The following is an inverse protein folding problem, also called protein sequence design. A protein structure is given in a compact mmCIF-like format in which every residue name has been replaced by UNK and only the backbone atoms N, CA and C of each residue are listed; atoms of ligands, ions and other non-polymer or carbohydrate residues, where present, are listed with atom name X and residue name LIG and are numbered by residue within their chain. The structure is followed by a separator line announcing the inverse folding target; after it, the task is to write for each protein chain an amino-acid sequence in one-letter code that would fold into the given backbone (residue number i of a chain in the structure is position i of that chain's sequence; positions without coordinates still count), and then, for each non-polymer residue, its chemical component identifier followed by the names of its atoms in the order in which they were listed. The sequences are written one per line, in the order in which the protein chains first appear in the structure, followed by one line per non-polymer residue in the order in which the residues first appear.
data_IF_331600376935
#
_entry.id   IF_331600376935
#
_cell.length_a   1.000
_cell.length_b   1.000
_cell.length_c   1.000
_cell.angle_alpha   90.00
_cell.angle_beta   90.00
_cell.angle_gamma   90.00
#
_symmetry.space_group_name_H-M   'P 1'
#
loop_
_entity.id
_entity.type
_entity.pdbx_description
1 polymer ?
#
# COMPACT_ATOMS: atom_id res chain seq x y z
N UNK A 1 4.26 -5.30 23.44
CA UNK A 1 4.47 -4.28 22.69
C UNK A 1 3.17 -3.44 22.80
N UNK A 2 3.43 -2.52 22.82
CA UNK A 2 1.83 -1.51 23.02
C UNK A 2 1.57 -0.82 22.14
N UNK A 3 -0.02 -0.86 21.19
CA UNK A 3 -0.38 -0.59 20.17
C UNK A 3 -0.46 1.38 20.58
N UNK A 4 -0.51 2.04 19.30
CA UNK A 4 -0.88 3.53 19.47
C UNK A 4 -2.19 4.14 18.46
N UNK A 5 -3.19 4.52 19.45
CA UNK A 5 -4.90 4.54 19.43
C UNK A 5 -5.05 5.16 17.96
N UNK A 6 -5.15 4.52 16.83
CA UNK A 6 -6.07 5.51 15.74
C UNK A 6 -7.25 5.12 15.31
N UNK A 7 -7.68 5.96 14.62
CA UNK A 7 -9.10 5.70 14.56
C UNK A 7 -9.55 5.91 12.98
N UNK A 8 -10.08 4.99 12.03
CA UNK A 8 -10.62 5.17 11.10
C UNK A 8 -12.04 5.34 10.50
N UNK A 9 -12.21 6.88 10.06
CA UNK A 9 -13.50 7.07 9.00
C UNK A 9 -13.91 6.51 8.09
N UNK A 10 -14.63 5.52 7.65
CA UNK A 10 -15.15 5.34 6.87
C UNK A 10 -16.48 5.33 5.97
N UNK A 11 -16.70 6.12 4.90
CA UNK A 11 -17.58 6.80 4.17
C UNK A 11 -18.27 5.16 3.37
N UNK A 12 -19.43 4.58 3.47
CA UNK A 12 -19.83 3.70 2.25
C UNK A 12 -21.24 3.37 2.15
N UNK A 13 -21.57 2.73 1.21
CA UNK A 13 -22.83 2.52 0.81
C UNK A 13 -23.29 4.51 0.13
N UNK A 14 -23.06 4.64 -0.70
CA UNK A 14 -22.91 5.79 -1.73
C UNK A 14 -23.36 5.38 -3.01
N UNK A 15 -24.78 5.81 -2.80
CA UNK A 15 -25.78 5.74 -4.06
C UNK A 15 -26.54 7.14 -3.97
N UNK A 16 -26.55 7.67 -5.64
CA UNK A 16 -27.25 8.47 -5.47
C UNK A 16 -29.22 8.44 -6.32
N UNK A 17 -29.74 9.45 -5.96
CA UNK A 17 -31.31 9.38 -6.53
C UNK A 17 -31.41 9.98 -7.27
N UNK A 18 -31.59 10.56 -8.34
CA UNK A 18 -31.74 11.63 -8.85
C UNK A 18 -33.14 12.10 -9.46
N UNK A 19 -33.46 13.08 -9.27
CA UNK A 19 -35.16 13.58 -9.42
C UNK A 19 -35.57 13.15 -10.87
N UNK A 20 -37.09 12.45 -10.67
CA UNK A 20 -37.74 12.06 -12.04
C UNK A 20 -38.38 13.62 -12.58
N UNK A 21 -37.75 13.70 -13.95
CA UNK A 21 -38.10 15.03 -14.63
C UNK A 21 -40.11 14.86 -14.97
N UNK A 22 -40.70 15.51 -14.65
CA UNK A 22 -42.23 15.68 -15.08
C UNK A 22 -42.17 16.59 -16.21
N UNK A 23 -41.35 16.12 -17.50
CA UNK A 23 -42.19 16.77 -18.83
C UNK A 23 -41.52 16.08 -20.03
N UNK A 24 -43.03 15.47 -20.40
CA UNK A 24 -42.60 14.43 -22.07
C UNK A 24 -42.04 16.10 -22.93
N UNK A 25 -40.58 16.03 -23.44
CA UNK A 25 -40.80 16.71 -24.28
C UNK A 25 -40.33 15.44 -25.42
N UNK A 26 -41.67 15.53 -26.48
CA UNK A 26 -42.03 14.05 -27.53
C UNK A 26 -40.65 15.37 -28.68
N UNK A 27 -39.44 14.05 -28.68
CA UNK A 27 -38.88 14.14 -29.98
C UNK A 27 -37.63 13.69 -29.97
N UNK A 28 -37.95 12.20 -30.48
CA UNK A 28 -36.85 10.98 -31.26
C UNK A 28 -35.73 10.43 -30.32
N UNK A 29 -35.52 9.26 -30.59
CA UNK A 29 -34.16 8.19 -30.53
C UNK A 29 -34.21 8.05 -28.85
N UNK A 30 -35.10 6.78 -28.94
CA UNK A 30 -35.05 5.98 -27.67
C UNK A 30 -33.44 5.03 -27.44
N UNK A 31 -32.82 6.08 -26.57
CA UNK A 31 -31.56 5.44 -25.97
C UNK A 31 -31.56 6.19 -24.23
N UNK A 32 -32.11 6.38 -23.43
CA UNK A 32 -31.68 7.00 -21.97
C UNK A 32 -30.29 7.30 -21.43
N UNK A 33 -30.04 7.94 -21.56
CA UNK A 33 -28.29 7.97 -21.45
C UNK A 33 -28.10 7.83 -19.82
N UNK A 34 -27.91 6.75 -19.69
CA UNK A 34 -27.79 6.08 -18.75
C UNK A 34 -26.33 6.30 -18.03
N UNK A 35 -25.70 6.82 -18.85
CA UNK A 35 -23.55 6.76 -19.28
C UNK A 35 -23.29 7.69 -18.45
N UNK A 36 -23.92 8.99 -18.02
CA UNK A 36 -23.26 10.29 -17.42
C UNK A 36 -22.25 9.63 -16.16
N UNK A 37 -21.34 9.68 -15.96
CA UNK A 37 -20.49 9.13 -14.66
C UNK A 37 -21.19 10.01 -13.52
N UNK A 38 -21.40 9.98 -12.22
CA UNK A 38 -21.63 11.11 -10.97
C UNK A 38 -20.57 10.60 -10.24
N UNK A 39 -20.11 11.95 -9.54
CA UNK A 39 -18.88 11.49 -8.54
C UNK A 39 -18.92 12.23 -7.80
N UNK A 40 -18.15 12.12 -6.24
CA UNK A 40 -18.45 12.48 -5.13
C UNK A 40 -16.96 12.66 -5.08
N UNK A 41 -16.78 14.49 -4.34
CA UNK A 41 -15.75 15.04 -3.51
C UNK A 41 -15.59 15.14 -2.28
N UNK A 42 -15.00 13.96 -1.39
CA UNK A 42 -15.15 14.22 0.26
C UNK A 42 -14.58 15.40 0.35
N UNK A 43 -14.61 15.56 1.28
CA UNK A 43 -13.43 16.32 2.00
C UNK A 43 -13.72 17.31 3.80
N UNK A 44 -12.29 16.87 3.97
CA UNK A 44 -12.53 17.05 5.63
C UNK A 44 -11.55 18.35 6.05
N UNK A 45 -11.87 19.06 6.64
CA UNK A 45 -9.98 20.28 7.36
C UNK A 45 -9.38 19.27 7.57
N UNK A 46 -8.01 19.79 7.02
CA UNK A 46 -6.15 19.27 7.57
C UNK A 46 -6.26 18.06 6.40
N UNK A 47 -7.22 17.61 6.10
CA UNK A 47 -6.76 16.05 5.47
C UNK A 47 -6.74 16.28 3.39
N UNK A 48 -6.43 15.33 2.80
CA UNK A 48 -6.20 15.09 1.12
C UNK A 48 -7.64 15.20 0.51
N UNK A 49 -8.34 15.68 -0.39
CA UNK A 49 -9.42 15.85 -0.49
C UNK A 49 -9.74 14.27 -1.40
N UNK A 50 -10.41 13.68 -1.27
CA UNK A 50 -10.58 11.92 -1.53
C UNK A 50 -12.15 11.94 -2.78
N UNK A 51 -11.62 11.41 -4.21
CA UNK A 51 -12.94 11.30 -5.41
C UNK A 51 -13.48 10.06 -5.05
N UNK A 52 -14.66 10.07 -5.45
CA UNK A 52 -15.07 8.49 -5.66
C UNK A 52 -16.15 8.33 -6.63
N UNK A 53 -16.53 7.33 -7.78
CA UNK A 53 -17.27 7.11 -8.36
C UNK A 53 -18.96 6.96 -7.62
N UNK A 54 -19.79 7.24 -8.02
CA UNK A 54 -20.75 6.65 -7.17
C UNK A 54 -21.86 6.41 -7.87
N UNK A 55 -22.54 4.90 -8.06
CA UNK A 55 -23.74 4.49 -8.53
C UNK A 55 -25.23 5.18 -8.43
N UNK A 56 -25.67 5.09 -9.42
CA UNK A 56 -27.32 5.83 -9.76
C UNK A 56 -27.90 4.54 -9.45
N UNK A 57 -29.18 5.00 -8.06
CA UNK A 57 -29.89 3.83 -7.46
C UNK A 57 -30.80 4.11 -8.76
N UNK A 58 -31.41 2.51 -8.72
CA UNK A 58 -32.67 2.52 -9.88
C UNK A 58 -33.86 3.10 -9.35
N UNK A 59 -35.03 3.43 -9.88
CA UNK A 59 -36.51 4.14 -9.66
C UNK A 59 -37.63 2.88 -8.81
N UNK A 60 -37.08 1.69 -9.22
CA UNK A 60 -37.68 0.33 -8.94
C UNK A 60 -37.24 -0.13 -7.41
N UNK A 61 -36.02 0.16 -6.58
CA UNK A 61 -36.66 -0.31 -5.14
C UNK A 61 -37.18 0.70 -4.40
N UNK A 62 -38.63 0.28 -3.86
CA UNK A 62 -38.85 1.07 -2.43
C UNK A 62 -37.82 1.16 -1.46
N UNK A 63 -38.72 2.02 -0.59
CA UNK A 63 -37.59 3.04 -0.03
C UNK A 63 -36.97 2.07 1.35
N UNK A 64 -36.93 0.68 1.21
CA UNK A 64 -36.97 0.12 2.59
C UNK A 64 -35.86 -1.24 1.95
N UNK A 65 -35.35 -1.12 0.78
CA UNK A 65 -34.18 -1.40 0.68
C UNK A 65 -32.78 -1.00 0.35
N UNK A 66 -31.70 -1.45 1.02
CA UNK A 66 -30.49 -0.93 1.57
C UNK A 66 -29.56 -1.29 0.25
N UNK A 67 -29.17 0.21 -0.07
CA UNK A 67 -28.27 -0.37 -1.90
C UNK A 67 -27.46 -1.36 -1.59
N UNK A 68 -27.11 -1.92 -2.45
CA UNK A 68 -26.32 -3.64 -3.08
C UNK A 68 -24.90 -3.17 -2.92
N UNK A 69 -25.05 -3.88 -1.64
CA UNK A 69 -22.87 -3.93 -1.43
C UNK A 69 -21.48 -3.47 -1.73
N UNK A 70 -21.94 -2.94 -3.22
CA UNK A 70 -21.15 -3.23 -4.15
C UNK A 70 -20.12 -1.70 -4.32
N UNK A 71 -20.64 -0.51 -3.52
CA UNK A 71 -19.48 0.65 -3.92
C UNK A 71 -18.61 0.67 -2.54
N UNK A 72 -17.61 0.86 -3.47
CA UNK A 72 -15.83 1.04 -2.36
C UNK A 72 -15.89 2.02 -1.42
N UNK A 73 -15.57 1.51 -0.60
CA UNK A 73 -15.83 2.13 0.91
C UNK A 73 -14.46 3.47 0.87
N UNK A 74 -14.06 4.83 1.31
CA UNK A 74 -13.68 5.47 1.34
C UNK A 74 -13.12 5.91 2.71
N UNK A 75 -11.99 5.90 3.13
CA UNK A 75 -11.35 5.80 4.24
C UNK A 75 -10.60 6.97 4.74
N UNK A 76 -10.47 7.41 6.01
CA UNK A 76 -9.60 8.52 6.14
C UNK A 76 -9.10 7.82 7.23
N UNK A 77 -7.82 7.79 7.37
CA UNK A 77 -7.06 7.01 8.82
C UNK A 77 -6.39 8.76 9.54
N UNK A 78 -6.98 8.56 10.65
CA UNK A 78 -6.27 9.63 11.93
C UNK A 78 -5.34 8.92 12.76
N UNK A 79 -4.68 9.55 12.94
CA UNK A 79 -3.08 9.40 13.30
C UNK A 79 -3.23 9.82 15.02
N UNK A 80 -2.54 9.55 16.16
CA UNK A 80 -2.32 9.89 17.28
C UNK A 80 -2.40 11.75 17.31
N UNK A 81 -2.05 12.03 16.33
CA UNK A 81 -1.75 13.88 16.38
C UNK A 81 -2.86 14.78 15.75
N UNK A 82 -3.99 13.68 15.08
CA UNK A 82 -4.92 13.66 14.47
C UNK A 82 -6.42 13.95 15.51
N UNK A 83 -6.52 12.83 16.18
CA UNK A 83 -7.32 12.61 16.86
C UNK A 83 -7.14 13.24 18.12
N UNK A 84 -5.48 14.06 18.49
CA UNK A 84 -5.63 15.12 19.71
C UNK A 84 -5.97 16.16 19.70
N UNK A 85 -5.71 16.62 17.92
CA UNK A 85 -6.60 18.18 17.56
C UNK A 85 -7.88 18.16 17.17
N UNK A 86 -8.61 17.10 17.20
CA UNK A 86 -9.83 16.97 16.71
C UNK A 86 -10.81 16.78 17.84
N UNK A 87 -10.27 15.91 19.28
CA UNK A 87 -10.67 16.27 20.58
C UNK A 87 -11.48 17.14 21.06
N UNK A 88 -12.88 17.13 21.44
CA UNK A 88 -13.76 18.33 21.91
C UNK A 88 -14.55 19.00 20.77
N UNK A 89 -14.13 18.97 19.27
CA UNK A 89 -14.10 19.86 17.86
C UNK A 89 -14.86 18.97 17.41
N UNK A 90 -15.88 19.56 16.61
CA UNK A 90 -16.71 18.89 16.03
C UNK A 90 -16.28 18.78 14.32
N UNK A 91 -15.86 17.61 13.56
CA UNK A 91 -15.72 18.34 12.39
C UNK A 91 -16.22 18.13 11.29
N UNK A 92 -16.46 18.77 10.09
CA UNK A 92 -17.26 18.90 9.52
C UNK A 92 -17.07 18.33 8.22
N UNK A 93 -17.74 16.78 7.67
CA UNK A 93 -17.37 16.07 6.28
C UNK A 93 -18.01 16.74 5.24
N UNK A 94 -17.51 17.26 4.40
CA UNK A 94 -18.68 18.17 3.15
C UNK A 94 -18.22 16.96 2.14
N UNK A 95 -19.47 16.33 1.20
CA UNK A 95 -19.76 15.72 0.11
C UNK A 95 -20.00 16.43 -0.75
N UNK A 96 -19.77 16.86 -1.59
CA UNK A 96 -19.98 17.59 -2.97
C UNK A 96 -20.19 16.62 -4.14
N UNK A 97 -21.58 16.48 -4.41
CA UNK A 97 -21.63 15.48 -5.62
C UNK A 97 -21.87 16.51 -6.89
N UNK A 98 -21.27 15.44 -8.27
CA UNK A 98 -20.76 16.04 -9.36
C UNK A 98 -21.50 15.30 -10.63
N UNK A 99 -22.50 15.52 -11.52
CA UNK A 99 -22.40 15.20 -12.58
C UNK A 99 -21.44 15.62 -13.68
N UNK A 100 -20.83 14.69 -14.96
CA UNK A 100 -20.10 14.77 -15.84
C UNK A 100 -19.02 13.91 -15.74
N UNK A 101 -17.72 14.49 -16.48
CA UNK A 101 -16.32 13.67 -16.60
C UNK A 101 -15.79 14.27 -15.54
N UNK A 102 -14.79 13.23 -15.04
CA UNK A 102 -14.14 13.90 -13.85
C UNK A 102 -12.92 14.16 -14.87
N UNK A 103 -12.48 15.42 -14.64
CA UNK A 103 -11.46 15.89 -15.33
C UNK A 103 -11.13 17.82 -15.68
N UNK A 104 -10.86 17.75 -16.12
CA UNK A 104 -10.11 19.15 -17.10
C UNK A 104 -10.04 18.91 -18.49
N UNK A 105 -10.71 19.43 -19.41
CA UNK A 105 -10.29 19.62 -20.98
C UNK A 105 -10.29 21.06 -21.35
N UNK A 106 -9.12 21.52 -21.52
CA UNK A 106 -9.00 22.80 -22.07
C UNK A 106 -9.23 24.32 -21.29
N UNK A 107 -8.87 23.61 -19.76
CA UNK A 107 -9.11 24.27 -18.94
C UNK A 107 -10.53 24.69 -18.44
N UNK A 108 -12.00 23.75 -19.10
CA UNK A 108 -13.03 23.85 -18.38
C UNK A 108 -12.97 22.80 -17.59
N UNK A 109 -13.89 22.57 -16.25
CA UNK A 109 -14.21 21.57 -15.38
C UNK A 109 -15.41 21.23 -15.93
N UNK A 110 -14.96 19.81 -16.20
CA UNK A 110 -15.63 18.22 -16.92
C UNK A 110 -17.17 18.13 -16.01
N UNK A 111 -17.38 18.78 -14.83
CA UNK A 111 -18.20 18.47 -14.10
C UNK A 111 -19.61 19.17 -13.39
N UNK A 112 -20.88 19.18 -13.62
CA UNK A 112 -21.42 20.11 -13.36
C UNK A 112 -21.64 19.98 -11.25
N UNK A 113 -21.73 20.68 -10.61
CA UNK A 113 -22.05 20.35 -9.24
C UNK A 113 -23.47 20.29 -8.84
N UNK A 114 -23.94 18.95 -8.57
CA UNK A 114 -25.17 18.20 -8.57
C UNK A 114 -25.90 19.28 -6.98
N UNK A 115 -24.78 18.84 -6.02
CA UNK A 115 -25.10 19.61 -4.61
C UNK A 115 -24.25 19.01 -3.91
N UNK A 116 -24.49 19.70 -1.99
CA UNK A 116 -23.49 19.53 -1.09
C UNK A 116 -24.40 19.02 -0.44
N UNK A 117 -23.83 17.71 0.36
CA UNK A 117 -24.54 17.59 2.00
C UNK A 117 -23.06 17.64 2.97
N UNK A 118 -23.47 17.94 4.11
CA UNK A 118 -22.78 17.72 4.99
C UNK A 118 -23.00 17.35 6.44
N UNK A 119 -21.73 16.41 6.86
CA UNK A 119 -22.01 15.27 8.14
C UNK A 119 -21.40 16.25 9.21
N UNK A 120 -21.62 16.10 10.04
CA UNK A 120 -21.51 16.63 11.55
C UNK A 120 -20.29 15.52 12.29
N UNK A 121 -19.05 15.55 12.63
CA UNK A 121 -18.40 14.31 13.00
C UNK A 121 -17.62 14.69 14.15
N UNK A 122 -18.48 13.82 15.11
CA UNK A 122 -17.29 14.02 16.64
C UNK A 122 -16.77 13.01 16.93
N UNK A 123 -15.25 12.82 16.68
CA UNK A 123 -14.64 12.01 17.15
C UNK A 123 -14.47 11.23 18.65
N UNK A 124 -15.07 11.81 19.71
CA UNK A 124 -14.96 11.79 20.81
C UNK A 124 -15.03 10.57 21.00
N UNK A 125 -14.77 9.29 22.03
CA UNK A 125 -15.09 7.97 21.28
C UNK A 125 -14.71 6.80 20.73
N UNK A 126 -14.46 7.52 19.73
CA UNK A 126 -14.23 7.26 18.55
C UNK A 126 -12.85 5.78 18.42
N UNK A 127 -12.18 6.20 19.68
CA UNK A 127 -10.73 5.41 19.78
C UNK A 127 -11.29 4.08 20.50
N UNK A 128 -12.61 3.99 21.38
CA UNK A 128 -12.88 2.91 22.37
C UNK A 128 -14.19 2.28 21.75
N UNK A 129 -15.09 2.46 20.86
CA UNK A 129 -15.59 2.09 19.43
C UNK A 129 -16.17 2.29 18.76
N UNK A 130 -16.97 1.71 17.77
CA UNK A 130 -17.58 2.01 16.26
C UNK A 130 -18.57 3.12 16.95
N UNK A 131 -18.67 4.34 15.82
CA UNK A 131 -19.31 5.48 15.99
C UNK A 131 -20.17 5.60 14.66
N UNK A 132 -21.16 5.41 14.65
CA UNK A 132 -22.16 6.08 13.48
C UNK A 132 -22.60 7.76 13.18
N UNK A 133 -22.77 8.05 12.37
CA UNK A 133 -23.06 9.47 12.39
C UNK A 133 -24.15 9.50 11.43
N UNK A 134 -24.03 9.02 10.48
CA UNK A 134 -24.87 9.35 9.02
C UNK A 134 -25.52 7.68 8.96
N UNK A 135 -26.63 7.43 8.65
CA UNK A 135 -26.73 6.68 8.27
C UNK A 135 -28.06 6.41 7.14
N UNK A 136 -28.21 6.55 5.58
CA UNK A 136 -29.63 6.78 5.13
C UNK A 136 -29.32 8.12 4.14
N UNK A 137 -30.76 8.15 3.48
CA UNK A 137 -30.99 9.10 2.02
C UNK A 137 -30.52 10.59 3.13
N UNK A 138 -29.67 11.70 2.31
CA UNK A 138 -29.52 13.31 2.04
C UNK A 138 -30.11 14.12 1.03
N UNK A 139 -30.74 14.77 1.23
CA UNK A 139 -30.97 15.74 -0.06
C UNK A 139 -29.84 16.97 -0.36
N UNK A 140 -29.89 16.54 -1.64
CA UNK A 140 -28.85 17.57 -2.07
C UNK A 140 -29.20 19.11 -2.83
N UNK A 141 -28.99 20.04 -2.03
CA UNK A 141 -29.09 21.69 -2.36
C UNK A 141 -29.88 21.77 -1.60
N UNK A 142 -30.51 22.96 -1.31
CA UNK A 142 -31.28 23.85 -0.16
C UNK A 142 -32.33 24.98 -0.40
N UNK A 143 -32.34 24.74 -1.63
CA UNK A 143 -33.45 25.95 -2.65
C UNK A 143 -34.35 25.18 -2.91
N UNK A 144 -35.69 25.71 -2.27
CA UNK A 144 -37.10 25.60 -2.50
C UNK A 144 -37.80 24.29 -2.72
N UNK A 145 -39.08 24.70 -3.05
CA UNK A 145 -39.91 23.58 -3.52
C UNK A 145 -39.55 22.67 -4.98
N UNK A 146 -38.74 22.63 -5.08
CA UNK A 146 -37.83 21.45 -6.56
C UNK A 146 -37.84 20.78 -6.09
N UNK A 147 -38.09 19.19 -6.60
CA UNK A 147 -37.09 17.96 -6.93
C UNK A 147 -35.95 17.88 -7.09
N UNK A 148 -35.57 18.14 -5.60
CA UNK A 148 -33.92 17.56 -5.23
C UNK A 148 -33.59 15.93 -5.19
N UNK A 149 -32.37 16.04 -5.88
CA UNK A 149 -31.49 14.74 -5.43
C UNK A 149 -30.47 14.21 -4.28
N UNK A 150 -31.22 13.10 -4.18
CA UNK A 150 -30.96 12.57 -2.97
C UNK A 150 -29.57 11.84 -2.92
N UNK A 151 -29.18 11.96 -2.20
CA UNK A 151 -27.48 10.68 -1.50
C UNK A 151 -27.96 9.85 -0.42
N UNK A 152 -27.76 8.84 -0.61
CA UNK A 152 -27.31 7.81 0.67
C UNK A 152 -25.92 7.94 1.36
N UNK A 153 -25.66 7.66 2.28
CA UNK A 153 -24.18 7.45 2.43
C UNK A 153 -24.62 6.75 3.87
N UNK A 154 -23.50 6.04 4.69
CA UNK A 154 -23.02 5.83 6.09
C UNK A 154 -21.64 5.97 6.48
N UNK A 155 -21.62 6.81 7.42
CA UNK A 155 -20.43 7.49 7.55
C UNK A 155 -19.81 6.86 9.35
N UNK A 156 -18.97 6.17 9.20
CA UNK A 156 -18.90 6.01 10.39
C UNK A 156 -17.66 5.43 11.53
N UNK A 157 -17.13 5.80 12.52
CA UNK A 157 -15.61 5.52 13.11
C UNK A 157 -15.64 4.23 13.21
N UNK A 158 -14.32 3.81 13.11
CA UNK A 158 -13.73 2.65 14.12
C UNK A 158 -12.37 2.89 14.54
N UNK A 159 -12.40 2.24 15.72
CA UNK A 159 -11.00 1.86 16.50
C UNK A 159 -10.05 0.97 15.33
N UNK A 160 -8.72 1.65 14.85
CA UNK A 160 -7.85 1.22 13.96
C UNK A 160 -6.73 1.00 14.65
N UNK A 161 -6.49 0.21 16.16
CA UNK A 161 -4.79 0.35 16.78
C UNK A 161 -3.81 -0.56 15.82
N UNK A 162 -2.90 0.32 15.94
CA UNK A 162 -1.57 0.20 15.13
C UNK A 162 -0.47 0.38 16.09
N UNK A 163 0.72 -1.00 15.83
CA UNK A 163 2.13 -0.59 16.11
C UNK A 163 2.53 0.31 15.36
N UNK A 164 3.44 1.43 16.36
CA UNK A 164 4.59 1.86 15.08
C UNK A 164 6.12 1.71 15.36
N UNK A 165 6.43 1.42 14.33
CA UNK A 165 7.85 1.29 14.49
C UNK A 165 8.57 2.30 13.58
N UNK A 166 10.17 2.15 14.28
CA UNK A 166 10.78 3.45 13.49
C UNK A 166 12.02 2.90 13.43
N UNK A 167 12.77 3.04 12.17
CA UNK A 167 14.37 2.65 11.91
C UNK A 167 15.16 3.90 12.36
N UNK A 168 16.29 3.20 13.14
CA UNK A 168 17.05 3.98 13.45
C UNK A 168 18.08 4.49 13.09
N UNK A 169 18.21 4.31 11.98
CA UNK A 169 19.23 4.39 10.58
C UNK A 169 18.82 3.85 8.83
N UNK A 170 19.31 3.60 8.29
CA UNK A 170 18.97 3.08 7.06
C UNK A 170 19.15 1.48 7.21
N UNK A 171 18.65 0.86 6.07
CA UNK A 171 18.33 -0.62 6.03
C UNK A 171 19.72 -1.53 6.34
N UNK A 172 20.81 -0.88 4.67
CA UNK A 172 22.03 -1.12 4.45
C UNK A 172 23.02 -0.87 5.75
N UNK A 173 22.22 -0.18 6.48
CA UNK A 173 23.28 0.11 7.61
C UNK A 173 23.49 -0.60 8.81
N UNK A 174 22.15 -1.88 8.67
CA UNK A 174 21.68 -2.86 9.49
C UNK A 174 21.50 -2.23 11.01
N UNK A 175 19.92 -1.16 11.08
CA UNK A 175 19.53 -0.41 12.08
C UNK A 175 19.34 -1.08 13.31
N UNK A 176 19.58 -0.75 14.35
CA UNK A 176 17.90 -0.87 15.60
C UNK A 176 16.54 -0.47 14.68
N UNK A 177 15.71 -1.09 15.26
CA UNK A 177 14.39 -0.60 15.10
C UNK A 177 13.65 -0.21 16.27
N UNK A 178 12.46 0.62 16.72
CA UNK A 178 12.50 1.00 17.82
C UNK A 178 10.58 1.20 17.69
N UNK A 179 10.12 0.29 18.54
CA UNK A 179 8.85 0.54 18.79
C UNK A 179 8.07 2.12 19.46
N UNK A 180 7.50 2.64 18.84
CA UNK A 180 7.20 4.38 18.44
C UNK A 180 6.06 4.05 19.91
N UNK A 181 5.87 4.32 21.07
CA UNK A 181 4.73 4.93 22.04
C UNK A 181 5.01 6.54 22.75
N UNK A 182 3.92 7.57 21.74
CA UNK A 182 4.31 8.73 21.69
C UNK A 182 5.51 9.26 21.94
N UNK A 183 6.04 9.64 22.67
CA UNK A 183 7.68 10.06 23.01
C UNK A 183 8.93 9.40 23.04
N UNK A 184 8.37 7.91 23.92
CA UNK A 184 9.11 7.05 23.98
C UNK A 184 9.61 6.18 22.74
N UNK A 185 10.72 5.98 22.59
CA UNK A 185 11.42 4.88 21.52
C UNK A 185 12.59 3.81 21.62
N UNK A 186 11.60 2.87 21.95
CA UNK A 186 11.81 1.52 22.50
C UNK A 186 12.41 0.26 21.48
N UNK A 187 14.18 -0.01 21.88
CA UNK A 187 14.44 -0.98 21.17
C UNK A 187 13.25 -1.95 21.11
N UNK A 188 13.06 -2.63 19.61
CA UNK A 188 12.48 -4.09 19.89
C UNK A 188 13.22 -5.02 18.86
N UNK A 189 13.50 -4.41 17.96
CA UNK A 189 14.52 -5.62 16.80
C UNK A 189 15.70 -4.93 16.57
N UNK A 190 16.80 -5.86 16.01
CA UNK A 190 17.71 -5.28 14.90
C UNK A 190 17.91 -5.81 13.94
N UNK A 191 18.23 -5.19 13.06
CA UNK A 191 18.39 -5.60 11.40
C UNK A 191 20.13 -6.02 11.09
N UNK A 192 20.17 -7.29 10.87
CA UNK A 192 21.66 -7.19 9.58
C UNK A 192 21.55 -7.35 8.58
N UNK A 193 21.85 -6.38 7.63
CA UNK A 193 22.62 -6.42 5.95
C UNK A 193 23.33 -7.36 5.62
N UNK A 194 23.53 -7.89 4.74
CA UNK A 194 24.39 -8.21 4.14
C UNK A 194 24.46 -8.40 2.60
N UNK A 195 25.52 -8.46 1.99
CA UNK A 195 25.55 -7.86 0.09
C UNK A 195 26.41 -8.94 -0.18
N UNK A 196 26.62 -10.39 0.01
CA UNK A 196 26.94 -11.58 -0.27
C UNK A 196 27.10 -11.47 -1.63
N UNK A 197 28.16 -11.11 -2.70
CA UNK A 197 28.26 -11.16 -3.91
C UNK A 197 28.50 -12.67 -4.44
N UNK A 198 28.77 -13.89 -3.31
CA UNK A 198 28.77 -14.98 -3.84
C UNK A 198 28.09 -16.07 -3.28
N UNK A 199 26.98 -15.80 -3.47
CA UNK A 199 25.29 -16.36 -3.58
C UNK A 199 25.26 -18.07 -3.63
N UNK A 200 26.51 -18.50 -3.97
CA UNK A 200 26.65 -19.93 -4.06
C UNK A 200 26.83 -21.04 -3.01
N UNK A 201 27.64 -20.17 -1.81
CA UNK A 201 28.36 -20.89 -0.87
C UNK A 201 27.61 -20.52 0.91
N UNK A 202 27.10 -19.81 0.85
CA UNK A 202 26.09 -19.95 2.22
C UNK A 202 24.57 -20.90 2.25
N UNK A 203 24.48 -21.77 2.52
CA UNK A 203 23.67 -22.95 2.52
C UNK A 203 22.20 -21.93 3.14
N UNK A 204 21.44 -21.39 1.97
CA UNK A 204 20.08 -21.77 2.28
C UNK A 204 20.13 -23.53 2.35
N UNK A 205 19.21 -24.29 3.25
CA UNK A 205 19.21 -25.78 3.02
C UNK A 205 18.85 -26.10 2.07
N UNK A 206 19.45 -27.40 1.21
CA UNK A 206 18.90 -28.13 0.46
C UNK A 206 17.70 -28.32 -0.52
N UNK A 207 17.13 -28.40 0.43
CA UNK A 207 15.29 -28.37 -0.18
C UNK A 207 15.11 -26.95 -0.86
N UNK A 208 15.63 -25.60 -1.05
CA UNK A 208 15.61 -24.41 -1.78
C UNK A 208 16.86 -24.29 -2.92
N UNK A 209 17.23 -25.40 -3.10
CA UNK A 209 18.76 -25.61 -4.87
C UNK A 209 17.60 -25.97 -5.46
N UNK A 210 17.13 -24.68 -6.68
CA UNK A 210 16.62 -24.74 -7.56
C UNK A 210 17.36 -26.31 -8.31
N UNK A 211 16.22 -27.29 -8.24
CA UNK A 211 16.39 -28.16 -9.61
C UNK A 211 15.86 -27.68 -10.39
N UNK A 212 16.74 -27.77 -11.81
CA UNK A 212 16.28 -27.26 -12.94
C UNK A 212 14.48 -26.63 -13.55
N UNK A 213 14.73 -25.63 -13.87
CA UNK A 213 14.27 -24.93 -14.98
C UNK A 213 15.24 -24.38 -15.77
N UNK A 214 15.99 -25.23 -16.00
CA UNK A 214 16.95 -25.56 -17.59
C UNK A 214 15.94 -25.85 -18.69
N UNK A 215 15.26 -24.83 -19.29
CA UNK A 215 15.02 -24.95 -20.76
C UNK A 215 15.26 -23.65 -21.50
N UNK A 216 16.10 -23.26 -21.95
CA UNK A 216 16.65 -22.74 -23.08
C UNK A 216 16.62 -21.49 -23.20
N UNK A 217 18.31 -20.56 -22.82
CA UNK A 217 18.89 -19.58 -23.43
C UNK A 217 20.15 -20.31 -23.24
N UNK A 218 20.95 -20.61 -24.18
CA UNK A 218 22.04 -20.63 -24.40
C UNK A 218 22.54 -19.64 -25.40
N UNK A 219 23.12 -18.36 -24.71
CA UNK A 219 24.01 -17.56 -24.90
C UNK A 219 25.06 -17.81 -25.57
N UNK A 220 25.49 -17.86 -26.71
CA UNK A 220 26.58 -17.47 -27.84
C UNK A 220 28.06 -17.10 -27.02
N UNK A 221 28.55 -17.69 -26.69
CA UNK A 221 29.85 -16.91 -25.81
C UNK A 221 30.77 -16.16 -26.87
N UNK A 222 30.46 -14.74 -26.96
CA UNK A 222 31.03 -14.01 -27.87
C UNK A 222 32.04 -13.37 -27.08
N UNK A 223 33.61 -13.83 -27.84
CA UNK A 223 34.91 -13.22 -26.87
C UNK A 223 34.69 -12.15 -27.25
N UNK A 224 34.05 -11.04 -25.89
CA UNK A 224 34.56 -9.47 -26.04
C UNK A 224 34.31 -9.10 -24.55
N UNK A 225 35.28 -8.64 -23.77
CA UNK A 225 35.85 -7.55 -22.70
C UNK A 225 35.04 -7.99 -21.50
N UNK A 226 34.61 -8.71 -21.10
CA UNK A 226 33.45 -9.04 -19.48
C UNK A 226 33.66 -8.04 -18.79
N UNK A 227 32.55 -6.70 -18.87
CA UNK A 227 32.29 -5.90 -18.26
C UNK A 227 32.01 -6.39 -16.51
N UNK A 228 32.75 -6.13 -15.49
CA UNK A 228 32.66 -6.95 -14.20
C UNK A 228 31.39 -5.63 -13.96
N UNK A 229 30.16 -6.40 -13.62
CA UNK A 229 29.26 -5.53 -13.05
C UNK A 229 28.44 -4.63 -13.52
N UNK A 230 27.18 -5.23 -14.06
CA UNK A 230 25.94 -4.73 -14.36
C UNK A 230 25.04 -4.98 -13.48
N UNK A 231 24.94 -6.10 -12.30
CA UNK A 231 24.20 -7.09 -11.78
C UNK A 231 23.80 -6.58 -10.32
N UNK A 232 23.08 -6.51 -9.69
CA UNK A 232 22.80 -6.48 -8.28
C UNK A 232 21.96 -7.24 -7.69
N UNK A 233 23.07 -8.34 -6.43
CA UNK A 233 22.50 -9.40 -6.16
C UNK A 233 22.83 -9.56 -4.58
N UNK A 234 22.06 -10.95 -4.41
CA UNK A 234 22.79 -11.48 -2.90
C UNK A 234 22.67 -10.29 -1.46
N UNK A 235 21.88 -9.29 -1.83
CA UNK A 235 21.24 -8.75 -0.92
C UNK A 235 20.83 -9.56 0.47
N UNK A 236 20.62 -10.06 1.60
CA UNK A 236 19.87 -9.99 2.37
C UNK A 236 19.88 -9.07 3.49
N UNK A 237 18.68 -9.01 4.57
CA UNK A 237 18.34 -8.58 5.76
C UNK A 237 17.81 -9.05 6.38
N UNK A 238 18.13 -9.68 7.56
CA UNK A 238 17.48 -9.83 8.66
C UNK A 238 17.29 -9.43 9.92
N UNK A 239 16.27 -10.08 10.35
CA UNK A 239 15.34 -9.06 11.41
C UNK A 239 15.62 -10.19 12.69
N UNK A 240 16.28 -9.53 13.51
CA UNK A 240 16.63 -10.20 15.13
C UNK A 240 15.83 -9.91 16.63
N UNK A 241 15.22 -10.37 17.08
CA UNK A 241 14.61 -9.90 18.67
C UNK A 241 15.87 -9.34 19.15
N UNK A 242 15.72 -8.91 20.65
CA UNK A 242 16.26 -8.45 21.82
C UNK A 242 17.48 -9.60 22.25
N UNK A 243 16.53 -11.25 21.96
CA UNK A 243 17.56 -11.94 22.36
C UNK A 243 18.99 -12.40 21.44
N UNK A 244 18.71 -12.03 20.32
CA UNK A 244 19.62 -12.02 18.82
C UNK A 244 18.99 -13.20 18.53
N UNK A 245 18.09 -13.78 18.16
CA UNK A 245 17.05 -14.79 17.65
C UNK A 245 16.50 -14.14 15.98
N UNK A 246 16.83 -14.79 15.41
CA UNK A 246 16.51 -14.53 13.56
C UNK A 246 14.82 -14.66 13.53
N UNK A 247 14.09 -13.90 13.60
CA UNK A 247 12.50 -13.96 13.35
C UNK A 247 12.07 -13.42 11.97
N UNK A 248 12.45 -12.65 11.08
CA UNK A 248 12.50 -12.65 9.71
C UNK A 248 13.67 -12.57 9.16
N UNK A 249 13.38 -12.34 7.78
CA UNK A 249 14.13 -12.20 6.47
C UNK A 249 13.54 -12.07 5.32
N UNK A 250 14.44 -10.74 4.87
CA UNK A 250 14.02 -10.86 3.52
C UNK A 250 15.28 -10.33 2.60
N UNK A 251 15.73 -11.63 1.35
CA UNK A 251 16.49 -12.09 1.14
C UNK A 251 16.37 -11.44 -0.58
N UNK A 252 17.25 -11.56 -1.43
CA UNK A 252 17.29 -10.75 -2.79
C UNK A 252 16.83 -12.41 -3.52
N UNK A 253 16.21 -12.80 -4.28
CA UNK A 253 15.73 -14.01 -4.94
C UNK A 253 16.15 -13.78 -6.56
N UNK A 254 15.79 -12.83 -6.78
CA UNK A 254 16.09 -12.07 -8.44
C UNK A 254 17.02 -11.04 -8.75
N UNK A 255 17.70 -10.90 -9.20
CA UNK A 255 18.88 -9.98 -9.37
C UNK A 255 18.47 -8.88 -9.98
N UNK A 256 18.72 -7.40 -9.47
CA UNK A 256 17.92 -6.49 -10.43
C UNK A 256 19.36 -6.15 -11.20
N UNK A 257 18.81 -6.51 -13.04
CA UNK A 257 19.72 -6.54 -13.84
C UNK A 257 19.64 -4.97 -14.78
N UNK A 258 19.88 -4.65 -15.80
CA UNK A 258 19.02 -3.42 -16.41
C UNK A 258 19.15 -4.18 -18.11
N UNK A 259 17.76 -3.53 -18.72
CA UNK A 259 17.30 -4.20 -19.20
C UNK A 259 18.19 -3.89 -20.74
N UNK A 260 18.23 -4.70 -21.75
CA UNK A 260 18.91 -4.87 -23.30
C UNK A 260 18.97 -2.91 -23.91
N UNK A 261 19.81 -2.45 -23.51
CA UNK A 261 19.86 -1.72 -24.10
C UNK A 261 19.62 -0.18 -23.28
N UNK A 262 19.56 -0.72 -22.12
CA UNK A 262 18.91 0.42 -21.26
C UNK A 262 20.13 0.51 -19.70
N UNK A 263 19.95 1.42 -18.73
CA UNK A 263 20.49 1.14 -17.88
C UNK A 263 19.53 0.93 -16.28
N UNK A 264 18.23 0.70 -16.51
CA UNK A 264 17.06 0.58 -15.85
C UNK A 264 16.88 -0.93 -15.85
N UNK A 265 16.10 -1.19 -14.72
CA UNK A 265 15.40 -2.26 -14.17
C UNK A 265 13.86 -2.29 -14.86
N UNK A 266 13.55 -3.04 -16.10
CA UNK A 266 12.55 -3.02 -16.53
C UNK A 266 11.35 -3.81 -16.09
N UNK A 267 9.88 -3.52 -15.94
CA UNK A 267 8.72 -3.98 -15.71
C UNK A 267 8.76 -5.50 -16.02
N UNK A 268 9.26 -5.70 -17.59
CA UNK A 268 9.42 -6.90 -18.16
C UNK A 268 10.58 -7.76 -17.15
N UNK A 269 11.27 -7.24 -16.29
CA UNK A 269 12.55 -7.90 -15.57
C UNK A 269 12.63 -7.44 -14.58
N UNK A 270 11.80 -7.81 -13.68
CA UNK A 270 11.60 -7.08 -12.38
C UNK A 270 13.04 -7.72 -11.35
N UNK A 271 13.69 -6.90 -10.50
CA UNK A 271 14.38 -7.58 -9.42
C UNK A 271 13.10 -8.26 -8.38
N UNK A 272 13.56 -8.70 -7.21
CA UNK A 272 12.41 -9.78 -6.20
C UNK A 272 13.29 -10.13 -5.13
N UNK A 273 12.06 -10.11 -3.72
CA UNK A 273 12.93 -9.84 -2.69
C UNK A 273 11.91 -11.36 -2.45
N UNK A 274 12.50 -12.30 -1.21
CA UNK A 274 11.50 -13.03 -0.61
C UNK A 274 11.73 -12.96 0.70
N UNK A 275 10.23 -12.80 1.10
CA UNK A 275 9.96 -12.22 2.68
C UNK A 275 9.64 -13.39 2.97
N UNK A 276 10.42 -13.88 4.65
CA UNK A 276 10.84 -15.33 4.70
C UNK A 276 10.65 -15.18 6.29
N UNK A 277 9.84 -16.33 7.02
CA UNK A 277 9.68 -16.36 7.92
C UNK A 277 10.30 -17.50 8.64
N UNK A 278 11.09 -17.55 10.05
CA UNK A 278 11.44 -18.82 10.40
C UNK A 278 10.22 -19.97 10.52
N UNK A 279 10.56 -21.49 10.66
CA UNK A 279 9.70 -22.78 11.04
C UNK A 279 10.16 -23.57 11.78
N UNK A 280 10.04 -23.25 13.34
CA UNK A 280 10.49 -24.01 14.00
C UNK A 280 11.60 -23.82 14.65
N UNK A 281 12.45 -24.42 15.56
CA UNK A 281 13.73 -23.96 16.54
C UNK A 281 14.80 -23.77 15.69
N UNK A 282 15.21 -24.45 14.48
CA UNK A 282 16.10 -24.39 13.30
C UNK A 282 16.70 -23.09 12.75
N UNK A 283 17.33 -22.88 12.64
CA UNK A 283 18.00 -21.73 11.95
C UNK A 283 17.94 -21.99 9.95
N UNK A 284 17.65 -23.27 10.18
CA UNK A 284 17.55 -24.11 8.64
C UNK A 284 16.42 -23.82 7.95
N UNK A 285 15.14 -23.47 8.92
CA UNK A 285 13.90 -24.10 8.40
C UNK A 285 13.29 -22.53 8.29
N UNK A 286 13.52 -21.78 7.04
CA UNK A 286 12.48 -20.67 6.68
C UNK A 286 11.81 -21.33 5.45
N UNK A 287 10.06 -20.25 5.56
CA UNK A 287 9.41 -20.44 4.80
C UNK A 287 9.14 -19.43 4.67
N UNK A 288 8.74 -19.45 2.98
CA UNK A 288 8.52 -17.87 2.23
C UNK A 288 7.32 -17.33 2.80
N UNK A 289 7.03 -16.45 3.33
CA UNK A 289 5.75 -15.61 3.59
C UNK A 289 5.02 -14.46 2.47
N UNK A 290 5.94 -14.28 1.62
CA UNK A 290 5.29 -13.21 0.25
C UNK A 290 6.35 -12.54 -0.36
N UNK A 291 6.77 -12.54 -1.52
CA UNK A 291 7.15 -11.80 -2.68
C UNK A 291 7.32 -10.43 -3.13
N UNK A 292 8.14 -9.62 -2.57
CA UNK A 292 8.20 -8.11 -3.54
C UNK A 292 9.11 -8.45 -4.66
N UNK A 293 8.46 -7.66 -5.87
CA UNK A 293 8.69 -7.31 -7.38
C UNK A 293 9.28 -6.12 -6.98
N UNK A 294 9.82 -5.54 -7.38
CA UNK A 294 10.52 -3.99 -8.10
C UNK A 294 11.65 -3.40 -9.29
N UNK A 295 10.67 -2.66 -10.15
CA UNK A 295 11.24 -2.19 -11.41
C UNK A 295 11.21 -0.46 -11.27
N UNK A 296 12.01 0.02 -12.15
CA UNK A 296 11.66 1.18 -12.45
C UNK A 296 11.40 1.71 -13.57
N UNK A 297 10.00 2.26 -13.00
CA UNK A 297 8.61 2.49 -13.99
C UNK A 297 9.14 4.23 -14.90
N UNK A 298 8.99 4.25 -16.25
CA UNK A 298 9.03 5.06 -17.11
C UNK A 298 7.97 6.03 -16.91
N UNK A 299 8.15 7.64 -16.74
CA UNK A 299 7.33 8.31 -16.83
C UNK A 299 7.56 9.97 -16.38
N UNK A 300 6.54 11.00 -16.59
CA UNK A 300 6.97 12.32 -16.56
C UNK A 300 7.99 12.49 -15.53
N UNK A 301 7.71 11.72 -14.23
CA UNK A 301 8.89 11.34 -13.37
C UNK A 301 8.99 9.89 -13.08
N UNK A 302 10.06 9.73 -13.05
CA UNK A 302 10.49 8.00 -12.83
C UNK A 302 9.98 7.48 -11.78
N UNK A 303 9.19 6.53 -11.70
CA UNK A 303 8.78 5.87 -10.16
C UNK A 303 9.42 4.51 -10.20
N UNK A 304 9.50 3.83 -8.93
CA UNK A 304 9.87 2.59 -8.20
C UNK A 304 8.07 1.85 -8.11
N UNK A 305 8.09 1.11 -9.48
CA UNK A 305 7.30 0.30 -9.49
C UNK A 305 7.25 -0.57 -8.13
N UNK A 306 6.30 -1.50 -7.73
CA UNK A 306 6.32 -2.83 -7.18
C UNK A 306 5.22 -3.61 -7.15
N UNK A 307 5.06 -4.53 -6.88
CA UNK A 307 3.91 -5.70 -6.61
C UNK A 307 4.78 -6.51 -5.17
N UNK A 308 3.48 -6.85 -4.31
CA UNK A 308 3.79 -7.72 -3.47
C UNK A 308 2.63 -8.75 -3.36
N UNK A 309 2.61 -9.82 -3.43
CA UNK A 309 1.81 -10.94 -3.32
C UNK A 309 2.31 -12.00 -2.01
N UNK A 310 1.18 -12.62 -1.32
CA UNK A 310 1.26 -13.46 -0.35
C UNK A 310 1.72 -15.15 -1.16
N UNK A 311 2.57 -15.88 -0.94
CA UNK A 311 3.05 -17.10 -1.16
C UNK A 311 1.91 -18.24 -0.66
N UNK A 312 1.37 -19.17 -1.49
CA UNK A 312 0.51 -20.18 -1.06
C UNK A 312 1.44 -20.92 -1.20
N UNK A 313 0.33 -22.04 -0.38
CA UNK A 313 0.99 -23.54 -0.39
C UNK A 313 1.45 -24.46 -1.65
N UNK A 314 0.96 -23.73 -3.13
CA UNK A 314 0.94 -24.26 -4.13
C UNK A 314 2.10 -23.84 -4.71
N UNK A 315 3.38 -22.83 -4.16
CA UNK A 315 4.84 -22.69 -4.41
C UNK A 315 4.75 -21.60 -4.89
N UNK A 316 5.84 -21.62 -5.44
CA UNK A 316 6.06 -19.86 -5.98
C UNK A 316 5.80 -19.06 -6.84
N UNK A 317 5.19 -19.71 -8.06
CA UNK A 317 4.48 -19.29 -9.03
C UNK A 317 2.64 -19.07 -8.55
N UNK A 318 2.10 -19.06 -7.67
CA UNK A 318 1.35 -19.12 -7.52
C UNK A 318 0.89 -18.15 -6.06
N UNK A 319 0.61 -16.95 -6.26
CA UNK A 319 0.70 -15.93 -5.29
C UNK A 319 -0.41 -15.23 -5.18
N UNK A 320 -0.88 -15.29 -4.12
CA UNK A 320 -1.98 -14.01 -4.08
C UNK A 320 -1.29 -12.68 -4.02
N UNK A 321 -1.80 -11.74 -5.21
CA UNK A 321 -1.06 -10.27 -5.34
C UNK A 321 -1.82 -10.00 -4.41
N UNK A 322 -1.39 -9.04 -3.22
CA UNK A 322 -1.87 -8.07 -1.85
C UNK A 322 -1.55 -6.46 -2.13
N UNK A 323 -0.74 -5.83 -2.85
CA UNK A 323 -0.84 -5.07 -3.44
C UNK A 323 0.66 -4.32 -4.80
N UNK A 324 0.09 -3.62 -5.62
CA UNK A 324 0.85 -3.05 -6.68
C UNK A 324 0.57 -1.62 -6.28
N UNK A 325 1.77 -1.02 -7.07
CA UNK A 325 1.58 0.42 -7.08
C UNK A 325 2.92 1.06 -7.92
N UNK A 326 3.04 2.62 -7.86
CA UNK A 326 4.06 3.24 -8.13
C UNK A 326 4.24 4.50 -6.90
N UNK A 327 6.18 4.15 -6.60
CA UNK A 327 6.01 5.57 -5.85
C UNK A 327 6.95 6.42 -6.60
N UNK A 328 6.81 7.91 -6.29
CA UNK A 328 8.18 8.69 -7.09
C UNK A 328 9.57 8.16 -6.62
N UNK A 329 10.47 7.99 -7.75
CA UNK A 329 11.84 7.97 -7.35
C UNK A 329 12.56 8.78 -6.77
N UNK A 330 12.37 10.29 -7.11
CA UNK A 330 13.39 11.13 -6.14
C UNK A 330 12.19 11.94 -4.92
N UNK A 331 10.94 11.78 -5.01
CA UNK A 331 10.95 12.32 -3.48
C UNK A 331 9.89 10.98 -2.76
N UNK A 332 10.13 10.21 -2.67
CA UNK A 332 10.03 8.42 -2.22
C UNK A 332 8.40 8.42 -1.88
N UNK A 333 7.70 8.20 -1.09
CA UNK A 333 6.24 8.05 -0.60
C UNK A 333 6.17 6.75 0.85
N UNK A 334 4.99 6.43 0.33
CA UNK A 334 4.10 5.54 1.06
C UNK A 334 3.86 4.10 0.41
N UNK A 335 4.65 3.17 1.09
CA UNK A 335 4.25 2.06 0.52
C UNK A 335 2.97 1.57 1.80
N UNK A 336 1.90 1.15 0.73
CA UNK A 336 0.85 0.35 1.58
C UNK A 336 0.25 -0.89 1.38
N UNK A 337 -0.37 -1.31 1.86
CA UNK A 337 -0.88 -2.50 2.20
C UNK A 337 -2.50 -2.83 3.27
N UNK A 338 -4.09 -2.59 2.50
CA UNK A 338 -5.12 -2.19 2.13
C UNK A 338 -5.67 -2.44 2.10
N UNK A 339 -6.47 -3.82 2.14
CA UNK A 339 -7.18 -4.48 1.93
C UNK A 339 -8.63 -4.08 1.30
N UNK A 340 -8.69 -2.34 1.92
CA UNK A 340 -10.19 -1.88 1.43
C UNK A 340 -9.82 -1.49 0.39
N UNK A 341 -8.78 -1.40 -0.65
CA UNK A 341 -8.55 -0.61 -1.97
C UNK A 341 -8.92 -1.39 -2.92
N UNK A 342 -9.15 -2.78 -2.82
CA UNK A 342 -9.47 -3.56 -3.93
C UNK A 342 -10.59 -4.21 -4.04
N UNK A 343 -11.42 -4.03 -5.21
CA UNK A 343 -12.75 -4.15 -5.82
C UNK A 343 -12.58 -5.57 -5.88
N UNK A 344 -14.15 -5.76 -5.22
CA UNK A 344 -14.52 -7.17 -4.91
C UNK A 344 -14.19 -8.24 -6.11
N UNK A 345 -13.49 -8.94 -5.88
CA UNK A 345 -13.58 -9.98 -6.80
C UNK A 345 -12.90 -11.00 -5.94
N UNK A 346 -12.88 -12.06 -5.35
CA UNK A 346 -12.76 -13.34 -4.80
C UNK A 346 -11.14 -13.29 -4.14
N UNK A 347 -11.54 -13.51 -3.05
CA UNK A 347 -10.51 -13.84 -1.78
C UNK A 347 -10.95 -14.94 -1.17
N UNK A 348 -10.53 -16.37 -1.31
CA UNK A 348 -11.67 -18.03 -0.41
C UNK A 348 -11.28 -17.20 0.98
N UNK A 349 -10.12 -16.11 1.58
CA UNK A 349 -9.65 -16.24 2.67
C UNK A 349 -10.27 -14.66 3.55
N UNK A 350 -11.38 -14.29 3.54
CA UNK A 350 -12.00 -13.57 3.69
C UNK A 350 -12.30 -12.80 5.11
N UNK A 351 -11.32 -13.45 5.83
CA UNK A 351 -11.18 -12.62 7.49
C UNK A 351 -10.29 -11.58 7.56
N UNK A 352 -9.17 -10.83 6.47
CA UNK A 352 -8.64 -10.11 6.56
C UNK A 352 -9.89 -8.93 6.06
N UNK A 353 -9.67 -7.66 6.60
CA UNK A 353 -10.28 -6.38 6.21
C UNK A 353 -9.51 -5.23 6.84
N UNK A 354 -9.29 -4.22 6.36
CA UNK A 354 -8.85 -3.21 6.96
C UNK A 354 -7.26 -2.92 6.57
N UNK A 355 -7.03 -2.02 7.06
CA UNK A 355 -5.31 -1.88 7.73
C UNK A 355 -4.23 -2.74 7.66
N UNK A 356 -3.44 -3.32 6.72
CA UNK A 356 -2.72 -4.02 6.90
C UNK A 356 -1.46 -3.56 7.60
N UNK A 357 -0.78 -2.80 6.42
CA UNK A 357 0.57 -1.69 7.00
C UNK A 357 0.63 -0.89 6.26
N UNK A 358 1.30 -0.14 6.73
CA UNK A 358 2.42 1.09 5.42
C UNK A 358 3.67 1.15 5.87
N UNK A 359 4.85 1.91 5.38
CA UNK A 359 6.31 2.27 5.45
C UNK A 359 6.10 3.38 4.53
N UNK A 360 6.78 4.45 5.07
CA UNK A 360 6.99 5.83 4.91
C UNK A 360 9.00 5.61 4.05
N UNK A 361 8.83 5.45 2.72
CA UNK A 361 10.01 5.44 2.21
C UNK A 361 10.69 6.87 1.61
N UNK A 362 12.04 6.90 1.82
CA UNK A 362 12.49 8.14 1.20
C UNK A 362 12.76 8.38 0.03
N UNK A 363 13.37 9.26 -0.32
CA UNK A 363 13.67 9.20 -2.45
C UNK A 363 14.49 8.77 -2.40
N UNK A 364 15.40 8.57 -3.88
CA UNK A 364 16.96 7.91 -3.75
C UNK A 364 18.14 8.77 -3.50
N UNK A 365 18.76 8.33 -3.64
CA UNK A 365 19.92 9.24 -2.38
C UNK A 365 19.62 9.93 -1.29
N UNK A 366 18.69 9.55 -0.88
CA UNK A 366 18.28 10.25 0.68
C UNK A 366 18.56 9.27 1.59
N UNK A 367 18.80 9.69 3.24
CA UNK A 367 19.16 8.95 4.13
C UNK A 367 17.78 8.61 4.54
N UNK A 368 17.27 7.19 4.48
CA UNK A 368 15.66 6.40 4.81
C UNK A 368 16.06 5.96 5.93
N UNK A 369 14.88 6.66 6.60
CA UNK A 369 14.43 5.92 8.04
C UNK A 369 13.14 5.27 8.20
N UNK A 370 12.70 4.16 7.60
CA UNK A 370 11.31 3.81 7.31
C UNK A 370 10.59 3.70 8.79
N UNK A 371 9.60 4.63 8.59
CA UNK A 371 8.54 4.57 9.67
C UNK A 371 7.56 3.68 9.34
N UNK A 372 7.01 2.03 9.61
CA UNK A 372 6.48 1.24 9.75
C UNK A 372 5.12 1.40 10.81
N UNK A 373 3.67 1.29 9.96
CA UNK A 373 2.60 1.03 11.11
C UNK A 373 2.01 -0.32 10.80
N UNK A 374 1.83 -1.11 11.43
CA UNK A 374 1.00 -2.42 11.58
C UNK A 374 -0.22 -2.60 12.10
N UNK A 375 -0.89 -2.73 11.47
CA UNK A 375 -2.53 -2.82 12.11
C UNK A 375 -2.57 -3.97 13.23
N UNK A 376 -3.10 -3.94 14.66
CA UNK A 376 -3.02 -4.74 15.58
C UNK A 376 -3.77 -5.98 15.31
N UNK A 377 -4.25 -5.94 14.21
CA UNK A 377 -4.76 -7.43 14.13
C UNK A 377 -4.33 -8.15 12.99
N UNK A 378 -3.25 -7.85 12.31
CA UNK A 378 -2.36 -8.78 12.00
C UNK A 378 -1.25 -9.09 12.52
N UNK A 379 -0.75 -9.32 13.51
CA UNK A 379 0.04 -9.19 14.82
C UNK A 379 -0.47 -10.00 15.76
N UNK A 380 -0.11 -10.96 15.58
CA UNK A 380 -0.67 -11.79 17.03
C UNK A 380 1.11 -12.56 17.52
N UNK A 381 2.29 -12.12 17.28
CA UNK A 381 3.53 -12.36 18.03
C UNK A 381 4.53 -11.48 17.34
N UNK A 382 5.59 -11.78 17.76
CA UNK A 382 6.56 -10.46 17.51
C UNK A 382 7.27 -10.85 15.99
N UNK A 383 7.27 -11.99 15.80
CA UNK A 383 7.89 -12.31 14.31
C UNK A 383 6.59 -12.14 13.32
N UNK A 384 5.67 -11.89 13.63
CA UNK A 384 4.24 -11.23 12.56
C UNK A 384 5.03 -10.09 12.69
N UNK A 385 5.42 -9.19 13.16
CA UNK A 385 5.39 -7.30 13.15
C UNK A 385 6.88 -7.32 12.31
N UNK A 386 7.94 -8.44 12.52
CA UNK A 386 9.33 -8.43 11.91
C UNK A 386 9.18 -8.81 10.63
N UNK A 387 7.99 -9.82 10.07
CA UNK A 387 7.94 -9.78 8.72
C UNK A 387 7.78 -8.65 7.74
N UNK A 388 6.84 -7.78 8.42
CA UNK A 388 6.79 -6.69 8.09
C UNK A 388 7.50 -5.29 8.08
N UNK A 389 8.69 -5.38 8.95
CA UNK A 389 9.50 -4.63 9.29
C UNK A 389 11.00 -4.95 8.09
N UNK A 390 10.77 -6.48 7.63
CA UNK A 390 11.71 -7.64 6.62
C UNK A 390 10.85 -6.98 5.60
N UNK A 391 9.72 -6.85 5.40
CA UNK A 391 9.28 -6.04 4.04
C UNK A 391 9.41 -4.95 3.44
N UNK A 392 9.40 -3.86 4.94
CA UNK A 392 9.92 -2.22 4.96
C UNK A 392 11.00 -2.16 4.43
N UNK A 393 12.18 -3.04 4.58
CA UNK A 393 13.69 -3.07 4.38
C UNK A 393 13.73 -3.19 2.96
N UNK A 394 12.80 -4.23 2.81
CA UNK A 394 13.01 -4.90 1.12
C UNK A 394 12.79 -4.01 0.24
N UNK A 395 11.69 -3.36 -0.03
CA UNK A 395 11.22 -1.81 -0.95
C UNK A 395 11.93 -0.76 -0.37
N UNK A 396 12.78 -0.57 0.38
CA UNK A 396 13.49 0.64 0.42
C UNK A 396 14.67 0.27 -0.21
N UNK A 397 15.59 -0.97 0.52
CA UNK A 397 16.30 -0.95 -0.62
C UNK A 397 16.01 -1.20 -2.01
N UNK A 398 14.46 -1.67 -2.28
CA UNK A 398 14.88 -1.28 -3.75
C UNK A 398 14.94 -0.38 -4.32
N UNK A 399 14.69 0.85 -3.93
CA UNK A 399 15.20 2.57 -3.98
C UNK A 399 16.88 2.52 -4.59
N UNK A 400 17.28 1.92 -4.07
CA UNK A 400 18.66 1.72 -4.39
C UNK A 400 18.88 0.59 -5.01
N UNK A 401 18.69 -0.71 -5.30
CA UNK A 401 18.05 -1.70 -6.47
C UNK A 401 17.96 -1.34 -7.55
N UNK A 402 16.57 -0.38 -7.67
CA UNK A 402 16.26 -0.09 -9.06
C UNK A 402 16.97 1.41 -9.43
N UNK A 403 18.34 1.99 -8.79
CA UNK A 403 18.89 2.89 -8.76
C UNK A 403 19.66 2.81 -10.45
N UNK A 404 20.00 3.83 -11.63
CA UNK A 404 20.25 3.70 -12.82
C UNK A 404 21.46 3.04 -12.57
N UNK A 405 21.86 2.13 -13.64
CA UNK A 405 23.18 1.48 -13.56
C UNK A 405 24.27 1.86 -14.11
N UNK A 406 24.22 3.68 -14.67
CA UNK A 406 24.85 4.33 -14.76
C UNK A 406 25.64 5.04 -13.41
N UNK A 407 25.21 4.84 -12.28
CA UNK A 407 25.44 5.50 -10.72
C UNK A 407 25.75 4.59 -10.27
N UNK A 408 26.67 4.93 -9.78
CA UNK A 408 27.18 4.12 -8.38
C UNK A 408 26.42 3.93 -7.04
N UNK A 409 26.47 2.61 -6.51
CA UNK A 409 25.96 2.59 -5.17
C UNK A 409 26.70 3.09 -3.60
N UNK A 410 26.20 3.39 -2.85
CA UNK A 410 26.42 3.68 -1.68
C UNK A 410 27.57 2.46 -1.14
N UNK A 411 29.02 3.06 -0.57
CA UNK A 411 29.80 1.93 -0.13
C UNK A 411 29.03 0.93 0.82
N UNK A 412 28.19 0.92 1.61
CA UNK A 412 27.46 -0.15 2.61
C UNK A 412 27.08 -1.02 1.67
N UNK A 413 26.65 -1.25 0.38
CA UNK A 413 26.22 -2.21 -0.59
C UNK A 413 27.44 -2.62 -1.02
N UNK A 414 28.76 -2.51 -1.00
CA UNK A 414 30.14 -2.88 -1.25
C UNK A 414 30.66 -3.35 -0.27
N UNK A 415 30.48 -4.31 0.04
CA UNK A 415 31.17 -5.45 0.84
C UNK A 415 32.32 -5.77 0.01
N UNK A 416 33.83 -4.66 0.32
CA UNK A 416 35.25 -4.93 0.23
C UNK A 416 35.61 -6.05 0.87
N UNK A 417 36.20 -7.32 0.30
CA UNK A 417 37.02 -8.47 1.08
C UNK A 417 38.31 -7.88 2.26
N UNK A 418 37.76 -7.31 3.48
CA UNK A 418 38.69 -6.52 4.41
C UNK A 418 38.53 -8.03 5.85
N UNK A 419 37.68 -8.55 5.59
CA UNK A 419 37.85 -9.60 6.94
C UNK A 419 37.99 -11.25 6.67
N UNK A 420 38.53 -10.82 5.79
CA UNK A 420 39.74 -12.20 5.84
C UNK A 420 40.84 -12.65 6.08
N UNK A 421 41.20 -11.35 6.44
CA UNK A 421 43.11 -11.18 7.23
C UNK A 421 42.71 -10.56 8.92
N UNK A 422 42.33 -10.88 9.50
CA UNK A 422 41.81 -10.68 10.91
C UNK A 422 42.32 -11.86 12.24
#
# INVERSE_FOLDING_TARGET
MDPCPFVRLTVEYLSLKLPLTTKPLASASGIHSSATPCYCKLRIKNFPPQTALIPLSSPTHSDSCSPDSTSSAINFHLDPAAIRRLQGKPVLLTVSVYTGRMGHSCGLSGGKLLGRVAVVINIDGSVTKPLVFQNGWMKLGNEGDKPAASLHLKVRTEPDPRFLFQFGGEPECSPVVFQIQGNIRQPVFSCKFSADRNSRSRSLPSDFAMTNINRGWMTTFSNGREKHGRERKGWMIVVHDLSGSSIAAASMITPFVPSQGSDRVSRSNPGAWLILRPHGASISNWKPWGRLEAWRERGPVDGLGYKFELVTNSGMTSGIPISEGTMNIKKGGKFCIDETLKDSRASPLSNIKGFVMSSSIEGEGKASKPMVQVGVQHVTCMADAALFIALSAAIDLSMDACKLFSRKLRKEFLQDEQDFLS
#
